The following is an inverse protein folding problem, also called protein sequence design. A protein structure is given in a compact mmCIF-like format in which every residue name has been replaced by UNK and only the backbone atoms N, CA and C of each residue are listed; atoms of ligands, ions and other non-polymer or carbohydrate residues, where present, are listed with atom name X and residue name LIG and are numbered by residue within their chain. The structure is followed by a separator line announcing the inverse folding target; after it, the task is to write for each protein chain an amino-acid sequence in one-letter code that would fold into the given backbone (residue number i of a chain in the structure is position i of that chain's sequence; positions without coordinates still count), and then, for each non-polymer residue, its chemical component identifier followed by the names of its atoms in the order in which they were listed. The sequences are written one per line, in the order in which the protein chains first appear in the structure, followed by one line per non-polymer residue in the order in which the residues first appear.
data_IF_609931221946
#
_entry.id   IF_609931221946
#
_cell.length_a   1.000
_cell.length_b   1.000
_cell.length_c   1.000
_cell.angle_alpha   90.00
_cell.angle_beta   90.00
_cell.angle_gamma   90.00
#
_symmetry.space_group_name_H-M   'P 1'
#
loop_
_entity.id
_entity.type
_entity.pdbx_description
1 polymer ?
#
# COMPACT_ATOMS: atom_id res chain seq x y z
N UNK A 1 17.73 -57.30 11.70
CA UNK A 1 15.97 -58.10 12.25
C UNK A 1 15.37 -56.77 12.29
N UNK A 2 14.76 -56.00 12.21
CA UNK A 2 13.55 -56.34 11.10
C UNK A 2 13.06 -55.05 10.54
N UNK A 3 12.65 -55.17 9.46
CA UNK A 3 11.80 -54.33 8.73
C UNK A 3 10.37 -54.05 9.42
N UNK A 4 9.59 -53.18 9.31
CA UNK A 4 8.28 -52.99 9.30
C UNK A 4 8.09 -51.69 8.54
N UNK A 5 7.23 -52.29 7.30
CA UNK A 5 6.60 -51.48 6.29
C UNK A 5 5.11 -50.97 7.55
N UNK A 6 4.90 -49.60 7.19
CA UNK A 6 3.37 -49.51 7.32
C UNK A 6 2.73 -48.62 6.23
N UNK A 7 2.51 -48.75 4.80
CA UNK A 7 1.04 -49.20 3.78
C UNK A 7 0.41 -47.36 4.26
N UNK A 8 0.65 -46.76 2.99
CA UNK A 8 -0.21 -45.57 2.38
C UNK A 8 -1.34 -45.85 2.69
N UNK A 9 -2.84 -44.86 2.36
CA UNK A 9 -3.85 -44.90 0.98
C UNK A 9 -3.68 -43.81 0.29
N UNK A 10 -2.94 -43.55 -0.63
CA UNK A 10 -3.22 -42.89 -1.68
C UNK A 10 -4.64 -43.27 -2.60
N UNK A 11 -6.08 -41.65 -2.08
CA UNK A 11 -7.47 -42.14 -2.89
C UNK A 11 -6.74 -41.39 -3.98
N UNK A 12 -6.84 -42.12 -5.38
CA UNK A 12 -6.87 -41.71 -7.17
C UNK A 12 -8.49 -41.99 -7.05
N UNK A 13 -9.03 -40.79 -7.58
CA UNK A 13 -9.91 -40.73 -8.39
C UNK A 13 -9.75 -40.85 -9.95
N UNK A 14 -10.15 -41.40 -10.68
CA UNK A 14 -10.32 -41.71 -12.29
C UNK A 14 -11.60 -42.48 -12.99
N UNK A 15 -11.81 -41.23 -13.91
CA UNK A 15 -12.72 -41.78 -14.89
C UNK A 15 -14.54 -41.67 -14.90
N UNK A 16 -14.75 -40.54 -15.59
CA UNK A 16 -16.10 -41.19 -16.21
C UNK A 16 -15.58 -40.49 -17.86
N UNK A 17 -15.02 -41.30 -19.05
CA UNK A 17 -15.05 -40.93 -20.29
C UNK A 17 -16.59 -41.22 -20.90
N UNK A 18 -17.01 -40.16 -21.75
CA UNK A 18 -17.28 -40.77 -22.59
C UNK A 18 -17.00 -39.98 -24.00
N UNK A 19 -16.96 -41.29 -25.17
CA UNK A 19 -16.71 -41.21 -26.52
C UNK A 19 -17.84 -40.44 -27.21
N UNK A 20 -17.04 -39.64 -28.28
CA UNK A 20 -18.02 -39.38 -29.27
C UNK A 20 -17.27 -38.65 -30.12
N UNK A 21 -17.24 -39.66 -31.33
CA UNK A 21 -16.77 -39.76 -32.37
C UNK A 21 -17.37 -39.14 -33.82
N UNK A 22 -15.89 -39.09 -34.51
CA UNK A 22 -16.21 -38.56 -36.22
C UNK A 22 -16.74 -37.17 -36.63
N UNK A 23 -15.33 -36.45 -37.67
CA UNK A 23 -15.79 -35.47 -38.33
C UNK A 23 -14.54 -35.04 -38.79
N UNK A 24 -13.83 -35.68 -39.63
CA UNK A 24 -12.54 -35.11 -40.52
C UNK A 24 -13.06 -34.42 -41.68
N UNK A 25 -13.56 -33.36 -41.94
CA UNK A 25 -13.27 -32.81 -43.16
C UNK A 25 -11.74 -31.47 -43.25
N UNK A 26 -11.69 -31.98 -44.23
CA UNK A 26 -10.50 -31.37 -44.88
C UNK A 26 -11.21 -29.95 -45.86
N UNK A 27 -10.13 -29.16 -45.68
CA UNK A 27 -11.04 -28.10 -46.09
C UNK A 27 -9.77 -26.89 -46.94
N UNK A 28 -8.73 -26.45 -47.19
CA UNK A 28 -7.71 -26.07 -47.34
C UNK A 28 -8.71 -25.35 -48.62
N UNK A 29 -8.62 -23.51 -48.36
CA UNK A 29 -8.53 -22.84 -49.34
C UNK A 29 -8.14 -21.27 -49.11
N UNK A 30 -7.37 -21.18 -49.83
CA UNK A 30 -6.12 -19.63 -50.68
C UNK A 30 -7.24 -18.63 -49.91
N UNK A 31 -6.50 -17.82 -48.62
CA UNK A 31 -6.31 -16.16 -48.90
C UNK A 31 -5.95 -15.33 -50.10
N UNK A 32 -6.53 -14.78 -50.87
CA UNK A 32 -5.57 -13.84 -51.63
C UNK A 32 -6.67 -12.56 -51.51
N UNK A 33 -6.44 -11.70 -50.86
CA UNK A 33 -6.07 -9.92 -51.27
C UNK A 33 -7.75 -9.16 -51.79
N UNK A 34 -8.06 -8.10 -51.08
CA UNK A 34 -8.68 -7.35 -51.21
C UNK A 34 -8.81 -6.13 -50.50
N UNK A 35 -8.09 -5.48 -50.51
CA UNK A 35 -7.84 -4.04 -49.98
C UNK A 35 -9.34 -2.91 -50.09
N UNK A 36 -10.10 -2.41 -49.23
CA UNK A 36 -11.05 -1.80 -48.85
C UNK A 36 -11.17 -1.45 -47.57
N UNK A 37 -10.26 0.02 -47.55
CA UNK A 37 -10.21 0.63 -46.41
C UNK A 37 -11.90 1.46 -45.87
N UNK A 38 -12.31 0.72 -44.80
CA UNK A 38 -13.55 1.22 -44.12
C UNK A 38 -13.36 1.78 -43.01
N UNK A 39 -13.47 3.34 -43.24
CA UNK A 39 -13.07 4.62 -41.86
C UNK A 39 -14.20 3.54 -40.71
N UNK A 40 -13.93 3.77 -39.67
CA UNK A 40 -15.06 4.02 -38.51
C UNK A 40 -15.67 5.15 -38.54
N UNK A 41 -17.05 5.04 -39.40
CA UNK A 41 -18.09 6.25 -38.64
C UNK A 41 -18.36 6.31 -37.17
N UNK A 42 -17.69 7.09 -36.58
CA UNK A 42 -18.02 7.84 -34.95
C UNK A 42 -19.41 8.19 -35.23
N UNK A 43 -20.28 7.72 -34.60
CA UNK A 43 -22.10 7.94 -34.15
C UNK A 43 -21.60 8.58 -32.78
N UNK A 44 -21.52 9.83 -32.42
CA UNK A 44 -21.33 10.68 -31.60
C UNK A 44 -23.01 10.86 -31.51
N UNK A 45 -23.85 9.82 -30.02
CA UNK A 45 -24.82 10.01 -29.83
C UNK A 45 -24.52 11.75 -28.94
N UNK A 46 -25.26 12.30 -29.19
CA UNK A 46 -25.04 13.92 -28.25
C UNK A 46 -26.67 13.87 -27.67
N UNK A 47 -26.61 13.19 -26.35
CA UNK A 47 -27.47 12.84 -25.40
C UNK A 47 -27.60 14.09 -24.38
N UNK A 48 -28.56 15.18 -25.15
CA UNK A 48 -29.11 15.91 -24.29
C UNK A 48 -29.15 16.07 -22.80
N UNK A 49 -28.71 16.08 -21.60
CA UNK A 49 -28.84 16.01 -20.19
C UNK A 49 -29.53 17.03 -20.50
N UNK A 50 -31.24 16.61 -19.75
CA UNK A 50 -31.72 18.00 -19.33
C UNK A 50 -32.66 17.31 -17.60
N UNK A 51 -31.64 18.52 -16.67
CA UNK A 51 -31.53 18.79 -15.25
C UNK A 51 -32.92 19.68 -15.29
N UNK A 52 -34.20 18.66 -14.90
CA UNK A 52 -35.45 18.92 -14.25
C UNK A 52 -35.02 19.22 -12.59
N UNK A 53 -34.49 19.58 -12.02
CA UNK A 53 -34.26 19.92 -10.64
C UNK A 53 -34.19 21.35 -10.44
N UNK A 54 -35.36 21.91 -10.60
CA UNK A 54 -35.61 23.38 -9.62
C UNK A 54 -35.76 23.43 -8.38
N UNK A 55 -34.39 22.99 -7.74
CA UNK A 55 -34.61 23.19 -6.40
C UNK A 55 -33.89 25.01 -5.89
N UNK A 56 -35.13 25.44 -5.22
CA UNK A 56 -35.06 27.20 -4.85
C UNK A 56 -34.01 26.49 -4.18
N UNK A 57 -32.93 27.57 -4.05
CA UNK A 57 -31.87 28.22 -3.35
C UNK A 57 -32.47 29.07 -2.53
N UNK A 58 -33.18 28.14 -0.97
CA UNK A 58 -33.13 28.80 0.39
C UNK A 58 -31.59 29.39 0.72
N UNK A 59 -31.34 30.85 0.43
CA UNK A 59 -30.62 31.42 0.48
C UNK A 59 -30.05 31.56 2.49
N UNK A 60 -29.63 30.20 2.84
CA UNK A 60 -28.93 30.41 4.29
C UNK A 60 -28.02 30.97 4.35
N UNK A 61 -28.10 32.47 4.80
CA UNK A 61 -26.68 33.04 5.37
C UNK A 61 -26.14 33.02 6.62
N UNK A 62 -25.11 31.78 6.01
CA UNK A 62 -23.79 31.12 7.48
C UNK A 62 -24.05 32.90 8.20
N UNK A 63 -24.13 32.92 9.39
CA UNK A 63 -23.70 33.65 10.77
C UNK A 63 -22.03 33.04 10.98
N UNK A 64 -21.15 33.76 10.24
CA UNK A 64 -19.54 33.26 11.06
C UNK A 64 -19.20 34.12 11.67
N UNK A 65 -19.01 33.99 13.19
CA UNK A 65 -18.67 34.71 14.39
C UNK A 65 -17.51 35.64 13.46
N UNK A 66 -17.40 36.81 13.29
CA UNK A 66 -16.51 37.35 13.21
C UNK A 66 -15.16 37.65 14.10
N UNK A 67 -14.32 36.49 14.09
CA UNK A 67 -13.29 36.10 15.19
C UNK A 67 -12.24 37.41 14.87
N UNK A 68 -11.96 38.37 15.89
CA UNK A 68 -10.75 39.07 15.87
C UNK A 68 -9.52 38.63 16.55
N UNK A 69 -8.70 39.03 15.39
CA UNK A 69 -7.47 38.58 15.54
C UNK A 69 -6.81 39.63 16.19
N UNK A 70 -6.51 39.83 17.13
CA UNK A 70 -5.24 40.79 17.45
C UNK A 70 -3.94 41.31 17.04
N UNK A 71 -3.16 41.37 16.41
CA UNK A 71 -2.18 41.34 15.74
C UNK A 71 -0.92 41.36 16.95
N UNK A 72 -0.49 40.01 16.73
CA UNK A 72 0.58 40.51 17.86
C UNK A 72 1.21 41.64 18.04
N UNK A 73 1.92 42.61 18.57
CA UNK A 73 2.70 43.63 18.76
C UNK A 73 3.99 42.97 18.91
N UNK A 74 5.09 42.81 18.60
CA UNK A 74 6.35 42.72 18.77
C UNK A 74 7.41 43.35 19.82
N UNK A 75 7.37 43.11 21.11
CA UNK A 75 7.66 43.76 21.85
C UNK A 75 9.29 43.90 21.96
N UNK A 76 10.13 44.97 21.46
CA UNK A 76 11.48 44.79 21.68
C UNK A 76 11.77 45.23 22.64
N UNK A 77 12.57 44.19 23.52
CA UNK A 77 13.19 44.47 24.57
C UNK A 77 14.61 45.48 24.09
N UNK A 78 15.15 46.82 24.59
CA UNK A 78 16.41 47.28 24.20
C UNK A 78 17.34 46.82 25.05
N UNK A 79 17.97 45.99 25.02
CA UNK A 79 19.14 45.80 25.40
C UNK A 79 19.97 46.95 25.45
N UNK A 80 20.22 47.44 26.71
CA UNK A 80 21.56 48.27 26.91
C UNK A 80 22.71 47.41 27.06
N UNK A 81 23.66 47.75 25.63
CA UNK A 81 24.66 47.23 25.43
C UNK A 81 25.62 48.25 26.36
N UNK A 82 26.52 47.82 27.38
CA UNK A 82 27.85 48.47 28.03
C UNK A 82 28.87 47.93 27.31
N UNK A 83 29.55 48.82 26.74
CA UNK A 83 30.76 48.59 25.49
C UNK A 83 31.87 48.86 26.70
N UNK A 84 33.07 46.98 26.57
CA UNK A 84 33.56 47.04 27.21
C UNK A 84 34.69 46.18 26.17
N UNK A 85 35.95 46.94 25.52
CA UNK A 85 37.10 46.89 25.14
C UNK A 85 37.71 45.92 25.58
N UNK A 86 38.23 44.89 25.35
CA UNK A 86 39.84 45.18 24.05
C UNK A 86 40.49 43.95 23.89
N UNK A 87 40.93 43.69 22.51
CA UNK A 87 42.06 42.48 22.51
C UNK A 87 41.85 41.07 21.18
N UNK A 88 42.19 41.38 20.20
CA UNK A 88 41.76 40.48 19.46
C UNK A 88 43.20 39.43 19.15
N UNK A 89 43.11 38.45 18.38
CA UNK A 89 42.95 37.84 17.69
C UNK A 89 42.19 36.32 17.38
N UNK A 90 41.54 35.50 16.76
CA UNK A 90 41.36 34.26 16.15
C UNK A 90 41.34 33.14 16.82
N UNK A 91 40.50 32.67 17.14
CA UNK A 91 39.76 31.25 17.13
C UNK A 91 38.56 31.28 17.03
N UNK A 92 37.51 31.54 16.24
CA UNK A 92 36.24 31.05 15.76
C UNK A 92 36.42 29.59 16.31
N UNK A 93 36.00 28.88 17.76
CA UNK A 93 36.10 27.42 17.24
C UNK A 93 35.20 27.09 15.82
N UNK A 94 36.07 26.19 14.87
CA UNK A 94 35.22 26.27 13.64
C UNK A 94 34.82 24.88 14.21
N UNK A 95 33.21 24.77 14.27
CA UNK A 95 32.21 23.82 15.41
C UNK A 95 33.08 22.84 14.53
N UNK A 96 33.98 21.65 15.15
CA UNK A 96 33.64 20.42 14.55
C UNK A 96 32.64 19.82 14.53
N UNK A 97 32.10 19.53 13.66
CA UNK A 97 31.53 19.29 13.26
C UNK A 97 31.31 17.86 13.09
N UNK A 98 31.21 17.08 14.16
CA UNK A 98 31.46 15.70 14.33
C UNK A 98 31.37 15.15 13.45
N UNK A 99 32.69 14.68 12.67
CA UNK A 99 32.42 13.61 10.98
C UNK A 99 31.00 12.67 11.69
N UNK A 100 30.16 12.69 11.07
CA UNK A 100 29.33 12.29 10.97
C UNK A 100 29.41 10.95 10.29
N UNK A 101 29.76 9.77 11.92
CA UNK A 101 29.83 8.28 11.32
C UNK A 101 28.77 7.60 10.80
N UNK A 102 29.35 7.86 9.71
CA UNK A 102 27.81 6.40 8.89
C UNK A 102 27.06 5.53 9.40
N UNK A 103 26.18 6.28 9.90
CA UNK A 103 25.87 4.86 10.88
C UNK A 103 25.76 3.18 9.84
N UNK A 104 26.17 2.39 10.28
CA UNK A 104 26.50 0.98 9.89
C UNK A 104 24.97 0.71 9.22
N UNK A 105 24.77 0.39 8.20
CA UNK A 105 23.61 -0.14 7.49
C UNK A 105 23.19 -1.95 7.03
N UNK A 106 22.21 -2.10 8.44
CA UNK A 106 21.57 -3.72 7.51
C UNK A 106 21.04 -3.34 6.46
N UNK A 107 21.35 -4.62 5.47
CA UNK A 107 20.29 -4.61 4.75
C UNK A 107 18.97 -5.73 4.38
N UNK A 108 18.22 -4.50 3.53
CA UNK A 108 16.64 -5.05 4.04
C UNK A 108 16.57 -6.84 4.02
N UNK A 109 17.56 -7.01 3.10
CA UNK A 109 17.63 -9.22 2.61
C UNK A 109 17.67 -9.77 4.20
N UNK A 110 18.11 -9.40 5.06
CA UNK A 110 18.35 -9.28 7.11
C UNK A 110 17.67 -9.44 7.53
N UNK A 111 16.40 -8.39 7.23
CA UNK A 111 15.48 -7.73 8.56
C UNK A 111 13.93 -8.00 7.99
N UNK A 112 13.41 -8.97 8.96
CA UNK A 112 12.19 -9.48 9.04
C UNK A 112 11.29 -8.82 9.25
N UNK A 113 10.08 -8.31 8.83
CA UNK A 113 9.03 -7.71 9.68
C UNK A 113 7.67 -8.18 10.16
N UNK A 114 7.57 -8.01 11.31
CA UNK A 114 6.32 -8.68 12.21
C UNK A 114 5.17 -7.81 12.50
N UNK A 115 3.73 -8.47 12.56
CA UNK A 115 2.20 -7.81 12.28
C UNK A 115 2.13 -8.42 13.38
N UNK A 116 1.89 -7.79 14.64
CA UNK A 116 0.81 -8.56 15.96
C UNK A 116 -0.56 -8.44 15.65
N UNK A 117 -1.24 -8.92 16.37
CA UNK A 117 -2.79 -9.08 16.73
C UNK A 117 -2.40 -7.67 17.80
N UNK A 118 -3.35 -6.14 17.67
CA UNK A 118 -3.88 -5.62 18.57
C UNK A 118 -4.28 -6.63 20.12
N UNK A 119 -4.18 -6.36 20.56
CA UNK A 119 -4.98 -6.70 22.20
C UNK A 119 -5.52 -5.35 23.44
N UNK A 120 -5.41 -4.62 22.58
CA UNK A 120 -6.09 -3.41 23.66
C UNK A 120 -7.59 -3.38 23.02
N UNK A 121 -9.05 -2.87 24.13
CA UNK A 121 -10.31 -2.94 23.79
C UNK A 121 -10.30 -1.95 22.89
N UNK A 122 -11.15 -2.28 22.23
CA UNK A 122 -11.64 -1.14 21.09
C UNK A 122 -11.00 -0.85 19.97
N UNK A 123 -9.51 -1.44 19.66
CA UNK A 123 -8.50 -0.85 18.82
C UNK A 123 -9.20 -1.80 17.35
N UNK A 124 -8.69 -1.30 16.62
CA UNK A 124 -9.39 -1.89 15.33
C UNK A 124 -7.93 -2.08 13.99
N UNK A 125 -7.26 -1.01 13.86
CA UNK A 125 -6.36 -0.67 13.43
C UNK A 125 -5.60 -2.02 13.20
N UNK A 126 -4.33 -2.06 12.36
CA UNK A 126 -3.34 -2.88 12.31
C UNK A 126 -2.41 -2.00 11.72
N UNK A 127 -0.82 -2.37 12.36
CA UNK A 127 -0.06 -2.01 11.82
C UNK A 127 0.30 -1.60 10.33
N UNK A 128 -0.18 -2.76 9.32
CA UNK A 128 0.36 -3.30 8.28
C UNK A 128 -0.88 -3.47 7.21
N UNK A 129 -1.13 -2.92 6.22
CA UNK A 129 -2.24 -3.16 5.28
C UNK A 129 -1.61 -4.04 4.30
N UNK A 130 -2.70 -5.27 3.50
CA UNK A 130 -2.29 -6.00 3.09
C UNK A 130 -1.35 -5.34 1.52
N UNK A 131 -1.66 -4.09 0.82
CA UNK A 131 -1.17 -3.44 0.15
C UNK A 131 -0.03 -3.03 0.05
N UNK A 132 0.47 -2.67 1.88
CA UNK A 132 1.99 -2.62 2.11
C UNK A 132 2.78 -3.31 2.30
N UNK A 133 2.04 -4.66 2.42
CA UNK A 133 3.23 -5.87 2.64
C UNK A 133 3.85 -6.32 0.89
N UNK A 134 3.01 -6.18 0.32
CA UNK A 134 3.87 -6.17 -1.23
C UNK A 134 4.76 -5.00 -1.26
N UNK A 135 4.64 -4.02 -0.73
CA UNK A 135 5.56 -2.60 -0.76
C UNK A 135 6.95 -3.31 -0.41
N UNK A 136 6.79 -3.67 1.00
CA UNK A 136 8.19 -4.45 1.58
C UNK A 136 8.52 -5.33 1.08
N UNK A 137 7.93 -6.60 0.64
CA UNK A 137 8.70 -7.46 -0.24
C UNK A 137 8.78 -6.77 -1.55
N UNK A 138 8.68 -5.79 -2.10
CA UNK A 138 9.42 -5.35 -3.41
C UNK A 138 10.69 -4.17 -3.13
N UNK A 139 10.36 -4.07 -1.75
CA UNK A 139 11.87 -3.69 -1.13
C UNK A 139 12.95 -4.25 -1.07
N UNK A 140 12.82 -5.56 -1.01
CA UNK A 140 13.65 -6.30 -0.76
C UNK A 140 13.82 -6.54 1.11
N UNK A 141 12.44 -6.79 1.14
CA UNK A 141 12.27 -7.01 3.26
C UNK A 141 12.84 -8.81 3.02
N UNK A 142 13.19 -9.78 3.55
CA UNK A 142 13.00 -10.91 3.67
C UNK A 142 12.21 -11.43 3.78
N UNK A 143 11.33 -10.93 5.34
CA UNK A 143 10.20 -11.66 5.25
C UNK A 143 9.22 -10.87 5.57
N UNK A 144 7.68 -10.84 5.67
CA UNK A 144 6.76 -10.19 6.42
C UNK A 144 5.95 -11.32 7.00
N UNK A 145 6.00 -11.14 8.46
CA UNK A 145 5.24 -12.06 9.12
C UNK A 145 4.00 -11.42 9.69
N UNK A 146 2.80 -12.07 9.67
CA UNK A 146 1.53 -11.33 9.94
C UNK A 146 0.53 -12.88 10.83
N UNK A 147 0.61 -12.08 12.43
CA UNK A 147 -0.60 -13.00 12.93
C UNK A 147 -1.88 -13.50 12.69
N UNK A 148 -2.10 -14.40 12.27
CA UNK A 148 -3.86 -14.92 12.29
C UNK A 148 -5.15 -13.87 12.87
N UNK A 149 -5.69 -13.45 12.34
CA UNK A 149 -6.97 -12.43 12.39
C UNK A 149 -6.55 -11.15 12.97
N UNK A 150 -5.43 -10.90 13.01
CA UNK A 150 -4.36 -9.79 13.06
C UNK A 150 -5.26 -8.28 12.24
N UNK A 151 -5.65 -8.42 11.17
CA UNK A 151 -6.44 -7.66 10.39
C UNK A 151 -7.98 -7.85 10.63
N UNK A 152 -8.32 -8.79 10.96
CA UNK A 152 -10.13 -9.41 11.11
C UNK A 152 -10.76 -7.80 11.63
N UNK A 153 -9.95 -7.22 12.82
CA UNK A 153 -10.92 -5.63 13.23
C UNK A 153 -11.17 -4.74 12.60
N UNK A 154 -10.63 -4.28 11.39
CA UNK A 154 -9.86 -3.76 10.60
C UNK A 154 -10.61 -4.03 8.89
N UNK A 155 -11.54 -4.93 8.79
CA UNK A 155 -11.95 -5.59 7.50
C UNK A 155 -11.01 -5.67 6.31
N UNK A 156 -9.83 -6.30 6.82
CA UNK A 156 -8.63 -7.07 6.26
C UNK A 156 -8.73 -8.65 6.42
N UNK A 157 -9.15 -10.10 5.60
CA UNK A 157 -9.18 -11.03 6.11
C UNK A 157 -7.43 -12.01 5.94
N UNK A 158 -7.22 -12.52 6.42
CA UNK A 158 -6.05 -13.45 6.28
C UNK A 158 -5.43 -14.01 5.07
N UNK A 159 -6.50 -14.11 4.29
CA UNK A 159 -6.63 -14.38 2.62
C UNK A 159 -5.74 -13.28 1.81
N UNK A 160 -6.42 -12.00 2.43
CA UNK A 160 -5.84 -10.57 1.84
C UNK A 160 -4.24 -10.89 1.71
N UNK A 161 -3.60 -10.99 3.36
CA UNK A 161 -2.43 -11.20 3.49
C UNK A 161 -1.62 -12.38 2.60
N UNK A 162 -1.81 -13.79 2.24
CA UNK A 162 -1.68 -14.14 1.57
C UNK A 162 -1.79 -14.29 0.74
N UNK A 163 -2.22 -13.77 -0.24
CA UNK A 163 -2.52 -13.26 -1.68
C UNK A 163 -1.47 -12.37 -1.82
N UNK A 164 -1.27 -11.34 -0.90
CA UNK A 164 0.16 -9.90 -0.77
C UNK A 164 1.92 -10.67 -0.75
N UNK A 165 1.72 -12.17 -0.52
CA UNK A 165 2.98 -12.68 -0.12
C UNK A 165 3.42 -12.62 1.35
N UNK A 166 2.84 -12.10 2.47
CA UNK A 166 2.66 -12.10 3.54
C UNK A 166 2.85 -13.89 3.98
N UNK A 167 3.62 -14.24 5.18
CA UNK A 167 3.50 -15.72 5.68
C UNK A 167 2.74 -15.25 7.39
N UNK A 168 1.82 -16.41 7.21
CA UNK A 168 1.11 -15.87 8.37
C UNK A 168 1.30 -17.17 9.65
N UNK A 169 1.24 -16.19 10.75
CA UNK A 169 1.59 -17.32 11.93
C UNK A 169 0.87 -17.18 13.15
N UNK A 170 0.51 -18.12 13.98
CA UNK A 170 0.20 -18.48 14.91
C UNK A 170 0.17 -17.79 16.12
N UNK A 171 1.39 -17.19 16.47
CA UNK A 171 1.86 -16.98 17.66
C UNK A 171 2.33 -15.94 17.51
N UNK A 172 2.46 -14.83 18.36
CA UNK A 172 3.24 -13.30 18.10
C UNK A 172 5.14 -13.46 18.12
N UNK A 173 4.99 -14.58 19.37
CA UNK A 173 7.07 -15.14 18.99
C UNK A 173 6.90 -15.91 18.04
N UNK A 174 6.81 -15.86 17.38
CA UNK A 174 7.16 -16.88 16.07
C UNK A 174 7.74 -16.04 14.80
#
# INVERSE_FOLDING_TARGET
MANLSVLRPTLAYNVCSSRASSGRLVGSRAWRNGLAAVAPASVVVAGKWQSTHARARRQTKALVPAVSYRPLQLIRHASVVSAGSSAGPTATPAATYATVAEPQSVPYAQLTVGVPKEIYLNERRVALTPQNVALLLKKGFAKVLVERGAGASADFPDEAYDRAGATLVDHPQQ
#
